data_IF_152114764553
#
_entry.id   IF_152114764553
#
_cell.length_a   1.000
_cell.length_b   1.000
_cell.length_c   1.000
_cell.angle_alpha   90.00
_cell.angle_beta   90.00
_cell.angle_gamma   90.00
#
_symmetry.space_group_name_H-M   'P 1'
#
loop_
_entity.id
_entity.type
_entity.pdbx_description
1 polymer ?
#
# COMPACT_ATOMS: atom_id res chain seq x y z
N UNK A 1 -49.09 31.08 -28.54
CA UNK A 1 -48.09 30.05 -27.96
C UNK A 1 -48.76 28.96 -28.12
N UNK A 2 -48.56 28.18 -28.64
CA UNK A 2 -49.34 26.66 -29.21
C UNK A 2 -48.26 25.73 -28.32
N UNK A 3 -48.67 25.44 -27.67
CA UNK A 3 -47.79 24.18 -27.31
C UNK A 3 -47.61 22.60 -27.63
N UNK A 4 -46.66 22.31 -28.45
CA UNK A 4 -46.35 21.36 -29.27
C UNK A 4 -46.51 20.10 -28.43
N UNK A 5 -47.38 19.22 -28.58
CA UNK A 5 -47.30 17.93 -27.36
C UNK A 5 -46.78 17.00 -28.14
N UNK A 6 -45.71 16.80 -27.57
CA UNK A 6 -44.55 15.73 -27.87
C UNK A 6 -45.10 14.22 -27.93
N UNK A 7 -46.09 13.65 -28.69
CA UNK A 7 -46.12 12.35 -28.37
C UNK A 7 -45.34 11.33 -28.64
N UNK A 8 -44.65 11.14 -27.33
CA UNK A 8 -43.58 9.57 -27.45
C UNK A 8 -44.50 8.33 -28.06
N UNK A 9 -44.11 7.69 -29.28
CA UNK A 9 -44.23 6.39 -29.51
C UNK A 9 -44.03 5.50 -28.66
N UNK A 10 -44.80 4.47 -28.51
CA UNK A 10 -44.80 3.29 -27.16
C UNK A 10 -43.56 2.46 -27.55
N UNK A 11 -43.61 2.32 -29.02
CA UNK A 11 -42.65 1.70 -29.42
C UNK A 11 -41.01 2.46 -29.51
N UNK A 12 -40.60 3.48 -29.41
CA UNK A 12 -39.64 3.97 -29.28
C UNK A 12 -39.03 4.21 -27.58
N UNK A 13 -40.02 4.02 -26.67
CA UNK A 13 -40.41 3.56 -24.87
C UNK A 13 -39.44 1.85 -25.06
N UNK A 14 -40.23 0.72 -26.00
CA UNK A 14 -39.58 0.03 -26.21
C UNK A 14 -38.15 -0.29 -26.44
N UNK A 15 -37.77 0.55 -27.71
CA UNK A 15 -36.70 0.07 -28.04
C UNK A 15 -35.31 1.17 -26.98
N UNK A 16 -35.85 2.13 -26.12
CA UNK A 16 -34.73 2.95 -25.15
C UNK A 16 -34.72 2.09 -24.47
N UNK A 17 -36.23 1.34 -23.66
CA UNK A 17 -35.98 0.10 -22.16
C UNK A 17 -34.58 -0.99 -22.99
N UNK A 18 -34.64 -1.42 -24.27
CA UNK A 18 -34.17 -2.68 -24.76
C UNK A 18 -32.79 -1.85 -24.62
N UNK A 19 -32.28 -0.92 -24.92
CA UNK A 19 -30.81 0.14 -25.08
C UNK A 19 -30.52 -0.13 -23.77
N UNK A 20 -31.55 0.53 -23.06
CA UNK A 20 -30.23 0.43 -21.74
C UNK A 20 -30.45 -0.96 -20.94
N UNK A 21 -31.30 -2.05 -21.43
CA UNK A 21 -31.03 -3.60 -21.12
C UNK A 21 -29.59 -3.78 -21.52
N UNK A 22 -29.11 -3.68 -22.78
CA UNK A 22 -28.40 -4.49 -23.94
C UNK A 22 -27.26 -2.98 -23.69
N UNK A 23 -27.02 -2.36 -23.24
CA UNK A 23 -26.32 -1.53 -22.59
C UNK A 23 -25.35 -2.35 -21.64
N UNK A 24 -24.30 -3.00 -22.11
CA UNK A 24 -23.73 -3.76 -20.83
C UNK A 24 -23.83 -2.91 -19.36
N UNK A 25 -24.07 -3.46 -18.90
CA UNK A 25 -23.87 -3.53 -17.35
C UNK A 25 -22.11 -3.62 -16.99
N UNK A 26 -21.68 -2.73 -17.50
CA UNK A 26 -20.15 -2.95 -17.25
C UNK A 26 -19.87 -1.12 -16.91
N UNK A 27 -20.70 -0.99 -15.85
CA UNK A 27 -19.82 -0.18 -14.32
C UNK A 27 -19.11 -1.37 -13.79
N UNK A 28 -17.91 -1.20 -13.70
CA UNK A 28 -17.11 -1.90 -12.88
C UNK A 28 -17.39 -2.23 -11.68
N UNK A 29 -17.83 -2.85 -11.04
CA UNK A 29 -17.48 -3.14 -9.88
C UNK A 29 -15.83 -3.38 -9.95
N UNK A 30 -15.27 -2.84 -10.02
CA UNK A 30 -13.26 -3.12 -9.69
C UNK A 30 -13.08 -3.16 -8.61
N UNK A 31 -13.54 -4.58 -8.09
CA UNK A 31 -12.75 -5.06 -6.70
C UNK A 31 -11.60 -5.23 -6.47
N UNK A 32 -10.76 -4.46 -7.61
CA UNK A 32 -8.99 -4.97 -7.43
C UNK A 32 -8.71 -3.57 -6.85
N UNK A 33 -9.21 -3.59 -5.27
CA UNK A 33 -8.32 -2.67 -4.56
C UNK A 33 -7.27 -3.28 -4.04
N UNK A 34 -6.18 -4.32 -4.61
CA UNK A 34 -5.38 -4.97 -5.32
C UNK A 34 -4.31 -4.75 -4.53
N UNK A 35 -4.56 -5.30 -2.92
CA UNK A 35 -3.47 -4.14 -1.53
C UNK A 35 -2.76 -5.47 -1.40
N UNK A 36 -1.17 -5.06 -1.67
CA UNK A 36 -0.37 -5.49 -1.23
C UNK A 36 0.42 -5.07 0.31
N UNK A 37 0.27 -6.23 1.52
CA UNK A 37 0.52 -5.56 2.88
C UNK A 37 2.09 -6.49 3.39
N UNK A 38 2.67 -5.66 3.95
CA UNK A 38 3.89 -6.45 3.82
C UNK A 38 4.57 -6.63 5.29
N UNK A 39 4.70 -7.50 6.07
CA UNK A 39 5.35 -7.37 7.45
C UNK A 39 6.74 -8.54 7.06
N UNK A 40 7.73 -8.15 7.96
CA UNK A 40 9.15 -8.56 7.49
C UNK A 40 9.99 -8.56 8.38
N UNK A 41 11.37 -8.59 8.05
CA UNK A 41 12.61 -8.38 8.41
C UNK A 41 13.32 -7.53 7.29
N UNK A 42 14.82 -7.43 7.28
CA UNK A 42 15.59 -6.89 6.27
C UNK A 42 15.63 -6.86 4.67
N UNK A 43 14.57 -8.23 4.76
CA UNK A 43 14.90 -8.75 2.93
C UNK A 43 13.50 -8.29 2.55
N UNK A 44 12.42 -7.57 3.41
CA UNK A 44 11.37 -6.10 2.98
C UNK A 44 11.44 -5.12 3.26
N UNK A 45 12.14 -4.76 4.41
CA UNK A 45 11.78 -3.32 4.70
C UNK A 45 12.26 -2.51 3.31
N UNK A 46 11.61 -1.75 3.01
CA UNK A 46 11.84 -0.49 2.13
C UNK A 46 12.52 0.43 2.93
N UNK A 47 12.81 0.84 3.74
CA UNK A 47 13.25 2.35 4.21
C UNK A 47 12.53 2.58 5.90
N UNK A 48 11.64 1.83 5.86
CA UNK A 48 11.24 1.91 7.72
C UNK A 48 12.42 1.93 9.21
N UNK A 49 13.60 1.07 8.85
CA UNK A 49 14.08 1.22 9.70
C UNK A 49 15.79 1.94 9.74
N UNK A 50 15.47 2.60 8.45
CA UNK A 50 16.46 3.86 7.65
C UNK A 50 15.73 5.23 8.80
N UNK A 51 14.40 5.04 8.04
CA UNK A 51 13.46 6.25 9.25
C UNK A 51 13.89 6.17 10.74
N UNK A 52 13.39 5.17 11.32
CA UNK A 52 13.45 4.91 12.56
C UNK A 52 14.76 4.94 13.22
N UNK A 53 16.39 4.61 12.37
CA UNK A 53 17.21 5.16 12.58
C UNK A 53 17.72 6.64 12.47
N UNK A 54 16.78 7.65 12.47
CA UNK A 54 16.94 9.21 11.76
C UNK A 54 18.43 8.69 10.67
N UNK A 55 18.07 7.89 9.30
CA UNK A 55 19.12 7.80 8.26
C UNK A 55 20.36 7.16 8.76
N UNK A 56 20.46 6.84 9.43
CA UNK A 56 22.29 6.13 9.77
C UNK A 56 21.93 4.58 9.55
N UNK A 57 21.30 3.75 9.45
CA UNK A 57 20.85 2.47 9.60
C UNK A 57 19.80 1.74 8.41
N UNK A 58 20.28 1.15 7.50
CA UNK A 58 21.25 0.44 7.03
C UNK A 58 22.09 1.88 5.88
N UNK A 59 23.46 1.35 6.74
CA UNK A 59 24.44 2.77 5.69
C UNK A 59 24.51 2.94 4.52
N UNK A 60 25.32 3.76 3.63
CA UNK A 60 25.22 4.72 2.30
C UNK A 60 25.62 3.70 1.82
N UNK A 61 26.04 2.19 2.20
CA UNK A 61 26.56 1.38 0.65
C UNK A 61 25.12 0.44 0.77
N UNK A 62 23.81 0.54 0.89
CA UNK A 62 22.52 0.47 0.74
C UNK A 62 21.56 1.87 0.14
N UNK A 63 21.15 0.66 -0.61
CA UNK A 63 20.09 1.71 -1.82
C UNK A 63 19.09 2.18 -0.80
N UNK A 64 18.90 3.31 -1.19
CA UNK A 64 17.66 4.19 -0.71
C UNK A 64 16.96 3.57 0.80
N UNK A 65 18.26 3.79 1.80
CA UNK A 65 17.43 2.56 3.10
C UNK A 65 17.26 1.64 3.19
N UNK A 66 17.26 1.30 2.36
CA UNK A 66 16.66 -1.00 1.62
C UNK A 66 17.89 -1.53 2.02
N UNK A 67 17.60 -2.39 2.59
CA UNK A 67 18.76 -3.68 2.96
C UNK A 67 19.61 -4.96 1.71
N UNK A 68 19.79 -3.94 0.67
CA UNK A 68 19.86 -4.15 -0.73
C UNK A 68 20.23 -3.12 -1.75
N UNK A 69 21.23 -3.45 -2.71
CA UNK A 69 21.53 -2.28 -3.40
C UNK A 69 20.53 -2.14 -4.91
N UNK A 70 19.01 -2.59 -4.03
CA UNK A 70 18.01 -1.74 -5.44
C UNK A 70 16.80 -2.20 -4.59
N UNK A 71 15.64 -2.49 -5.46
CA UNK A 71 14.38 -2.68 -4.62
C UNK A 71 14.70 -4.25 -4.07
N UNK A 72 13.55 -4.89 -3.22
CA UNK A 72 13.56 -5.50 -2.56
C UNK A 72 12.34 -6.14 -3.27
N UNK A 73 12.15 -7.68 -2.71
CA UNK A 73 11.78 -8.64 -3.36
C UNK A 73 9.96 -8.10 -3.60
N UNK A 74 9.47 -7.48 -2.35
CA UNK A 74 8.46 -7.32 -2.35
C UNK A 74 8.12 -5.75 -3.38
N UNK A 75 9.05 -5.15 -3.47
CA UNK A 75 8.79 -4.15 -4.71
C UNK A 75 8.55 -4.52 -5.90
N UNK A 76 9.53 -5.26 -5.94
CA UNK A 76 9.25 -5.93 -7.27
C UNK A 76 8.12 -6.92 -7.68
N UNK A 77 7.85 -7.66 -6.62
CA UNK A 77 6.47 -8.20 -6.85
C UNK A 77 5.38 -6.79 -7.04
N UNK A 78 5.55 -6.17 -6.62
CA UNK A 78 4.00 -4.93 -6.90
C UNK A 78 4.05 -4.99 -8.13
N UNK A 79 5.69 -4.33 -8.51
CA UNK A 79 5.50 -3.26 -9.69
C UNK A 79 5.01 -4.69 -10.99
N UNK A 80 5.36 -5.85 -10.89
CA UNK A 80 4.68 -7.34 -11.48
C UNK A 80 3.07 -7.51 -11.67
N UNK A 81 2.62 -7.03 -10.57
CA UNK A 81 1.02 -7.22 -9.82
C UNK A 81 0.55 -5.65 -10.62
N UNK A 82 1.70 -4.86 -11.38
CA UNK A 82 1.05 -3.16 -11.14
C UNK A 82 0.44 -2.75 -10.12
N UNK A 83 0.83 -2.95 -9.14
CA UNK A 83 0.47 -2.12 -7.88
C UNK A 83 1.94 -1.16 -8.16
N UNK A 84 1.00 0.34 -7.50
CA UNK A 84 2.09 1.68 -7.52
C UNK A 84 2.89 1.16 -5.96
N UNK A 85 4.27 1.12 -6.19
CA UNK A 85 4.76 0.87 -4.73
C UNK A 85 4.25 2.71 -3.86
N UNK A 86 4.58 3.27 -4.57
CA UNK A 86 4.29 4.76 -3.83
C UNK A 86 2.54 4.82 -3.63
N UNK A 87 1.74 4.05 -3.69
CA UNK A 87 0.20 4.08 -3.21
C UNK A 87 0.16 4.02 -1.80
N UNK A 88 0.26 4.45 -0.91
CA UNK A 88 0.59 4.22 0.34
C UNK A 88 -1.54 3.19 0.86
N UNK A 89 -1.97 3.33 0.08
CA UNK A 89 -3.05 2.78 0.03
C UNK A 89 -3.14 0.94 -0.89
N UNK A 90 -2.09 0.82 -1.41
CA UNK A 90 -2.64 0.24 -2.58
C UNK A 90 -1.17 -1.17 -2.17
N UNK A 91 0.14 -0.68 -1.51
CA UNK A 91 1.42 -0.80 -0.83
C UNK A 91 1.74 -0.07 0.03
N UNK A 92 1.77 -1.19 1.36
CA UNK A 92 1.74 -0.99 2.34
C UNK A 92 3.07 -2.03 3.34
N UNK A 93 3.93 -1.27 3.34
CA UNK A 93 5.17 -1.78 4.21
C UNK A 93 5.34 -1.29 5.59
N UNK A 94 5.12 -2.72 6.25
CA UNK A 94 5.35 -2.59 7.85
C UNK A 94 6.54 -3.34 8.27
N UNK A 95 7.48 -3.94 7.58
CA UNK A 95 8.85 -4.53 7.65
C UNK A 95 9.77 -3.35 8.47
N UNK A 96 10.66 -3.89 9.64
CA UNK A 96 11.73 -3.41 9.83
C UNK A 96 12.79 -4.38 9.61
N UNK A 97 13.79 -3.80 9.29
CA UNK A 97 15.52 -4.32 9.64
C UNK A 97 15.59 -5.16 10.91
N UNK A 98 15.86 -6.36 10.98
CA UNK A 98 16.34 -6.89 12.05
C UNK A 98 15.02 -7.51 12.97
N UNK A 99 13.85 -6.89 12.72
CA UNK A 99 12.54 -7.60 12.52
C UNK A 99 12.63 -9.29 13.56
N UNK A 100 12.82 -9.68 14.45
CA UNK A 100 12.13 -11.11 14.80
C UNK A 100 11.15 -11.58 14.84
N UNK A 101 10.57 -12.82 14.65
CA UNK A 101 8.90 -13.25 15.10
C UNK A 101 8.74 -12.93 16.71
N UNK A 102 9.62 -13.22 17.77
CA UNK A 102 9.50 -13.04 18.82
C UNK A 102 10.71 -12.36 19.83
N UNK A 103 10.24 -11.22 20.06
CA UNK A 103 11.12 -10.57 21.01
C UNK A 103 11.70 -9.09 20.29
N UNK A 104 12.00 -8.04 20.87
CA UNK A 104 12.33 -6.63 20.48
C UNK A 104 13.58 -7.09 20.27
N UNK A 105 14.34 -6.16 19.47
CA UNK A 105 15.77 -5.94 19.43
C UNK A 105 15.82 -4.31 19.87
N UNK A 106 16.56 -4.16 20.61
CA UNK A 106 17.58 -2.59 21.05
C UNK A 106 18.59 -1.79 19.59
N UNK A 107 18.18 -1.27 18.74
CA UNK A 107 19.43 -1.53 17.80
C UNK A 107 20.04 0.09 18.48
N UNK A 108 21.65 -0.28 18.66
CA UNK A 108 22.21 1.14 18.97
C UNK A 108 23.09 1.05 17.46
N UNK A 109 22.72 3.09 17.43
CA UNK A 109 23.36 3.52 16.25
C UNK A 109 23.82 4.49 16.42
N UNK A 110 24.77 5.10 15.12
CA UNK A 110 25.28 6.72 16.10
C UNK A 110 25.51 7.60 14.34
N UNK A 111 25.48 8.90 14.16
CA UNK A 111 26.17 9.56 13.38
C UNK A 111 27.83 9.99 13.49
N UNK A 112 27.93 11.04 13.48
CA UNK A 112 29.68 11.38 13.55
C UNK A 112 29.98 12.07 14.65
N UNK A 113 28.67 12.53 15.39
CA UNK A 113 28.17 12.98 16.30
C UNK A 113 27.74 12.65 17.73
N UNK A 114 26.51 11.91 17.39
CA UNK A 114 26.00 11.22 18.49
C UNK A 114 25.34 9.92 18.32
N UNK A 115 25.46 8.93 19.39
CA UNK A 115 24.70 7.85 19.41
C UNK A 115 23.03 8.01 19.78
N UNK A 116 22.44 7.12 19.60
CA UNK A 116 21.33 6.70 20.09
C UNK A 116 20.47 5.24 19.78
N UNK A 117 19.73 4.72 20.80
CA UNK A 117 19.00 3.85 20.32
C UNK A 117 17.38 3.59 19.76
N UNK A 118 17.27 2.40 19.51
CA UNK A 118 15.86 2.14 19.00
C UNK A 118 14.74 1.00 19.09
N UNK A 119 13.73 0.53 19.94
CA UNK A 119 13.75 -0.52 19.38
C UNK A 119 12.88 -1.29 18.07
N UNK A 120 13.18 -2.19 17.50
CA UNK A 120 12.85 -2.87 16.55
C UNK A 120 11.63 -3.15 16.60
N UNK A 121 10.28 -3.13 16.12
CA UNK A 121 9.14 -3.92 16.05
C UNK A 121 9.31 -5.45 15.92
N UNK A 122 9.18 -5.90 16.48
CA UNK A 122 8.64 -7.56 16.24
C UNK A 122 7.81 -7.84 14.91
N UNK A 123 7.36 -8.89 14.46
CA UNK A 123 6.52 -9.45 13.50
C UNK A 123 5.26 -8.66 14.25
N UNK A 124 4.45 -9.50 15.42
CA UNK A 124 3.68 -9.21 16.27
C UNK A 124 3.46 -7.62 16.15
N UNK A 125 4.47 -6.89 16.37
CA UNK A 125 4.14 -5.29 16.34
C UNK A 125 3.49 -4.44 15.02
N UNK A 126 4.62 -5.20 14.05
CA UNK A 126 4.41 -4.81 13.02
C UNK A 126 2.44 -4.92 12.31
N UNK A 127 2.14 -6.57 12.79
CA UNK A 127 0.64 -6.88 12.92
C UNK A 127 -0.50 -5.38 13.89
N UNK A 128 -0.12 -5.72 14.37
CA UNK A 128 -0.78 -4.68 15.62
C UNK A 128 -0.64 -3.46 15.23
N UNK A 129 0.23 -2.71 14.45
CA UNK A 129 0.54 -1.07 13.60
C UNK A 129 -0.64 -1.24 12.24
N UNK A 130 -0.76 -2.16 12.06
CA UNK A 130 -1.11 -2.44 10.67
C UNK A 130 -3.13 -2.57 10.99
N UNK A 131 -3.67 -3.37 11.86
CA UNK A 131 -4.39 -3.52 12.21
C UNK A 131 -4.88 -1.95 12.92
N UNK A 132 -4.34 -1.26 13.45
CA UNK A 132 -4.30 0.00 14.09
C UNK A 132 -5.08 0.74 12.94
N UNK A 133 -4.06 0.92 11.88
CA UNK A 133 -4.35 2.12 10.75
C UNK A 133 -5.33 1.39 9.99
N UNK A 134 -5.56 0.08 9.49
CA UNK A 134 -7.20 -0.49 9.42
C UNK A 134 -8.59 -0.20 9.61
N UNK A 135 -8.35 -0.06 11.02
CA UNK A 135 -9.39 -0.07 12.07
C UNK A 135 -9.76 1.39 12.45
N UNK A 136 -8.80 2.38 12.47
CA UNK A 136 -8.76 3.88 12.78
C UNK A 136 -9.94 4.23 12.93
N UNK A 137 -10.96 4.89 13.53
CA UNK A 137 -11.85 5.54 13.42
C UNK A 137 -11.75 7.09 12.66
N UNK A 138 -12.59 7.26 12.07
CA UNK A 138 -12.45 8.45 11.08
C UNK A 138 -12.45 10.11 11.78
#
# INVERSE_FOLDING_TARGET
>A
MERVKLKIRKDLIFYIFFIFLYFPQQLFATSDNNQMVIFGDSYSDNGNTFKKSFNTYPGRAYSLGRFTNGPTWSEYLAMKLGIDNMDITAYRNYAYGQAQLLGQIELLTHDEEKEWSFTVPELSSQIDEYLKDKYKPP
#
